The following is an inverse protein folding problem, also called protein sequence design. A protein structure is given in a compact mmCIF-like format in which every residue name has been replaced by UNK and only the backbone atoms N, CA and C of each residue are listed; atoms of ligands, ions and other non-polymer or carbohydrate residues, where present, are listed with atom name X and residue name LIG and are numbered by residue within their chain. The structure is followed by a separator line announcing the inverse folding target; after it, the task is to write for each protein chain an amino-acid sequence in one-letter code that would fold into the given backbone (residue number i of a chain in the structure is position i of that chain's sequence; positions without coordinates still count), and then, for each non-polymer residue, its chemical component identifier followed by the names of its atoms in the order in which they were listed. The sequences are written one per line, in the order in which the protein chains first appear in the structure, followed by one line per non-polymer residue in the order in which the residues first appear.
data_IF_014758190515
#
_entry.id   IF_014758190515
#
_cell.length_a   1.000
_cell.length_b   1.000
_cell.length_c   1.000
_cell.angle_alpha   90.00
_cell.angle_beta   90.00
_cell.angle_gamma   90.00
#
_symmetry.space_group_name_H-M   'P 1'
#
loop_
_entity.id
_entity.type
_entity.pdbx_description
1 polymer ?
#
# COMPACT_ATOMS: atom_id res chain seq x y z
N UNK A 1 -34.36 49.86 -51.48
CA UNK A 1 -33.53 48.91 -50.99
C UNK A 1 -34.22 48.18 -50.03
N UNK A 2 -34.67 47.12 -49.98
CA UNK A 2 -35.19 46.47 -49.07
C UNK A 2 -34.54 44.76 -49.44
N UNK A 3 -34.13 44.64 -48.08
CA UNK A 3 -33.30 43.14 -47.83
C UNK A 3 -34.52 42.65 -46.78
N UNK A 4 -34.88 41.19 -47.65
CA UNK A 4 -35.99 40.42 -46.97
C UNK A 4 -34.84 39.48 -47.21
N UNK A 5 -34.49 38.39 -46.32
CA UNK A 5 -33.38 36.91 -46.12
C UNK A 5 -34.49 36.23 -45.45
N UNK A 6 -34.93 35.37 -46.17
CA UNK A 6 -35.72 33.93 -45.56
C UNK A 6 -34.89 33.34 -44.74
N UNK A 7 -35.74 32.35 -43.76
CA UNK A 7 -35.15 30.98 -42.77
C UNK A 7 -35.23 30.09 -44.02
N UNK A 8 -34.61 29.41 -44.08
CA UNK A 8 -34.42 28.11 -44.74
C UNK A 8 -34.19 26.75 -43.80
N UNK A 9 -35.04 26.36 -42.92
CA UNK A 9 -35.11 24.56 -42.61
C UNK A 9 -34.41 24.00 -43.49
N UNK A 10 -33.28 23.09 -42.83
CA UNK A 10 -32.96 22.21 -43.51
C UNK A 10 -33.13 20.65 -42.40
N UNK A 11 -33.99 19.52 -42.54
CA UNK A 11 -33.82 18.64 -41.31
C UNK A 11 -33.14 17.57 -42.16
N UNK A 12 -32.30 16.87 -41.05
CA UNK A 12 -31.27 16.18 -41.82
C UNK A 12 -31.45 14.81 -40.45
N UNK A 13 -31.98 13.98 -40.77
CA UNK A 13 -32.33 12.50 -39.75
C UNK A 13 -31.46 11.87 -39.79
N UNK A 14 -30.12 11.24 -38.98
CA UNK A 14 -29.47 10.16 -39.30
C UNK A 14 -29.56 9.28 -37.94
N UNK A 15 -30.21 7.61 -38.18
CA UNK A 15 -29.85 6.68 -38.36
C UNK A 15 -28.79 6.32 -36.98
N UNK A 16 -29.83 5.11 -36.40
CA UNK A 16 -28.31 4.24 -35.69
C UNK A 16 -28.57 3.09 -35.48
N UNK A 17 -27.43 2.24 -35.66
CA UNK A 17 -26.96 1.52 -36.18
C UNK A 17 -25.62 1.81 -35.29
N UNK A 18 -25.08 0.17 -33.84
CA UNK A 18 -25.93 -0.74 -34.03
C UNK A 18 -25.69 -2.52 -34.73
N UNK A 19 -24.69 -2.64 -34.09
CA UNK A 19 -24.12 -3.77 -34.87
C UNK A 19 -22.94 -4.26 -35.58
N UNK A 20 -21.47 -4.34 -34.52
CA UNK A 20 -20.16 -4.44 -35.40
C UNK A 20 -19.77 -6.24 -34.79
N UNK A 21 -20.62 -7.52 -35.10
CA UNK A 21 -20.05 -8.65 -34.74
C UNK A 21 -19.48 -9.25 -36.51
N UNK A 22 -18.59 -9.61 -36.87
CA UNK A 22 -18.28 -10.84 -37.38
C UNK A 22 -16.73 -10.76 -37.78
N UNK A 23 -16.22 -11.89 -37.55
CA UNK A 23 -16.29 -12.95 -36.83
C UNK A 23 -14.52 -14.32 -38.08
N UNK A 24 -14.61 -15.08 -37.45
CA UNK A 24 -13.91 -15.99 -38.22
C UNK A 24 -12.02 -15.80 -37.36
N UNK A 25 -11.12 -16.78 -37.52
CA UNK A 25 -11.08 -17.96 -37.34
C UNK A 25 -9.68 -18.50 -36.44
N UNK A 26 -9.60 -19.46 -35.63
CA UNK A 26 -8.89 -20.65 -34.91
C UNK A 26 -8.10 -20.43 -34.93
N UNK A 27 -6.72 -20.72 -34.23
CA UNK A 27 -5.63 -21.76 -34.51
C UNK A 27 -4.68 -21.71 -33.22
N UNK A 28 -4.25 -23.04 -32.35
CA UNK A 28 -3.51 -22.94 -31.49
C UNK A 28 -3.04 -22.87 -30.05
N UNK A 29 -3.61 -23.95 -29.28
CA UNK A 29 -2.98 -24.24 -28.19
C UNK A 29 -1.47 -24.78 -28.31
N UNK A 30 -0.70 -25.10 -27.21
CA UNK A 30 -0.58 -24.23 -25.61
C UNK A 30 0.44 -23.30 -25.40
N UNK A 31 0.90 -22.76 -24.13
CA UNK A 31 1.54 -21.95 -23.62
C UNK A 31 2.25 -22.97 -22.55
N UNK A 32 3.55 -22.87 -22.48
CA UNK A 32 4.46 -23.79 -21.53
C UNK A 32 4.93 -22.81 -20.27
N UNK A 33 4.97 -23.73 -19.23
CA UNK A 33 5.42 -23.04 -18.14
C UNK A 33 6.85 -23.15 -17.94
N UNK A 34 7.40 -22.25 -17.84
CA UNK A 34 9.18 -22.05 -17.53
C UNK A 34 9.27 -22.22 -16.66
N UNK A 35 10.43 -23.20 -16.26
CA UNK A 35 10.95 -24.26 -15.08
C UNK A 35 11.80 -23.23 -14.42
N UNK A 36 11.86 -23.76 -12.98
CA UNK A 36 13.22 -22.57 -12.12
C UNK A 36 14.32 -23.69 -12.30
N UNK A 37 15.34 -23.46 -12.43
CA UNK A 37 17.01 -23.48 -11.79
C UNK A 37 17.73 -24.94 -12.17
N UNK A 38 18.88 -24.65 -13.03
CA UNK A 38 20.04 -25.33 -12.40
C UNK A 38 20.53 -25.81 -14.25
N UNK A 39 22.00 -25.63 -14.23
CA UNK A 39 22.75 -25.65 -14.80
C UNK A 39 23.99 -27.00 -14.21
N UNK A 40 23.91 -28.03 -15.64
CA UNK A 40 24.48 -29.39 -15.40
C UNK A 40 25.48 -30.01 -16.60
N UNK A 41 26.59 -29.61 -16.46
CA UNK A 41 27.55 -30.42 -16.98
C UNK A 41 27.16 -30.35 -18.54
N UNK A 42 27.76 -29.55 -19.37
CA UNK A 42 28.02 -29.97 -20.55
C UNK A 42 29.39 -30.83 -21.38
N UNK A 43 29.23 -32.24 -21.75
CA UNK A 43 29.85 -32.07 -22.99
C UNK A 43 30.28 -33.42 -23.48
N UNK A 44 29.68 -34.35 -24.27
CA UNK A 44 30.31 -35.74 -25.14
C UNK A 44 29.60 -35.33 -26.50
N UNK A 45 31.15 -35.97 -27.10
CA UNK A 45 31.03 -35.47 -28.50
C UNK A 45 32.30 -36.35 -29.37
N UNK A 46 31.97 -37.27 -30.13
CA UNK A 46 33.20 -38.58 -30.53
C UNK A 46 33.62 -38.85 -32.24
N UNK A 47 34.43 -38.97 -32.59
CA UNK A 47 34.94 -39.27 -33.69
C UNK A 47 36.00 -38.50 -34.28
N UNK A 48 37.06 -38.44 -35.26
CA UNK A 48 37.58 -39.70 -35.51
C UNK A 48 38.46 -39.55 -36.74
N UNK A 49 39.24 -40.75 -36.84
CA UNK A 49 40.33 -41.09 -37.84
C UNK A 49 41.74 -40.67 -38.18
N UNK A 50 42.59 -41.19 -38.47
CA UNK A 50 43.88 -40.78 -38.55
C UNK A 50 45.08 -41.85 -38.45
N UNK A 51 46.31 -42.09 -39.39
CA UNK A 51 47.39 -42.97 -39.15
C UNK A 51 48.32 -42.14 -38.93
N UNK A 52 49.48 -42.58 -38.77
CA UNK A 52 50.12 -43.55 -39.71
C UNK A 52 51.27 -44.38 -38.79
N UNK A 53 51.92 -45.93 -39.34
CA UNK A 53 53.51 -46.40 -39.14
C UNK A 53 54.57 -46.22 -38.04
N UNK A 54 55.26 -47.20 -38.03
CA UNK A 54 56.89 -47.44 -37.81
C UNK A 54 57.14 -47.89 -35.97
N UNK A 55 57.79 -47.74 -35.53
CA UNK A 55 58.88 -49.03 -35.88
C UNK A 55 60.00 -49.11 -34.18
N UNK A 56 60.20 -50.50 -33.96
CA UNK A 56 60.69 -51.41 -34.42
C UNK A 56 62.39 -52.21 -34.31
N UNK A 57 62.00 -53.57 -33.73
CA UNK A 57 63.37 -54.19 -32.87
C UNK A 57 63.19 -54.22 -31.75
N UNK A 58 63.64 -55.04 -31.03
CA UNK A 58 63.87 -56.22 -31.17
C UNK A 58 65.54 -56.09 -31.16
N UNK A 59 66.59 -57.27 -30.42
CA UNK A 59 66.65 -58.35 -30.06
C UNK A 59 67.78 -58.32 -29.40
N UNK A 60 67.88 -59.64 -28.49
CA UNK A 60 69.49 -60.44 -28.07
C UNK A 60 70.31 -60.06 -27.31
N UNK A 61 70.79 -60.70 -26.82
CA UNK A 61 72.36 -60.71 -26.40
C UNK A 61 73.38 -61.15 -24.94
N UNK A 62 73.54 -62.75 -25.14
CA UNK A 62 73.78 -63.27 -23.48
C UNK A 62 75.85 -63.58 -24.35
N UNK A 63 76.31 -63.56 -23.33
CA UNK A 63 77.24 -64.18 -23.08
C UNK A 63 78.12 -63.98 -21.58
N UNK A 64 78.66 -64.69 -20.22
CA UNK A 64 80.23 -65.35 -20.68
C UNK A 64 81.12 -64.54 -20.74
N UNK A 65 82.56 -64.30 -20.22
CA UNK A 65 82.95 -65.10 -19.40
C UNK A 65 84.09 -64.58 -18.43
N UNK A 66 84.13 -64.80 -17.27
CA UNK A 66 85.39 -65.29 -16.71
C UNK A 66 86.60 -64.29 -16.79
N UNK A 67 87.51 -65.04 -15.61
CA UNK A 67 88.91 -64.27 -15.11
C UNK A 67 89.71 -63.19 -14.81
N UNK A 68 90.71 -62.99 -13.65
CA UNK A 68 91.21 -62.14 -13.81
C UNK A 68 91.35 -61.12 -12.54
N UNK A 69 92.16 -61.69 -11.30
CA UNK A 69 92.58 -60.90 -9.86
C UNK A 69 93.46 -59.88 -10.28
N UNK A 70 93.77 -59.51 -9.18
CA UNK A 70 93.93 -57.75 -9.81
C UNK A 70 95.38 -56.74 -9.50
N UNK A 71 95.19 -55.67 -9.80
CA UNK A 71 96.05 -54.92 -9.25
C UNK A 71 95.28 -53.97 -8.15
N UNK A 72 95.90 -53.85 -6.88
CA UNK A 72 95.78 -52.62 -5.79
C UNK A 72 96.40 -51.12 -6.45
N UNK A 73 96.52 -50.30 -6.61
CA UNK A 73 96.65 -49.30 -5.55
C UNK A 73 95.90 -47.61 -6.16
N UNK A 74 95.34 -47.96 -7.92
CA UNK A 74 95.18 -46.83 -8.47
C UNK A 74 93.33 -46.20 -8.10
N UNK A 75 92.29 -47.45 -7.18
CA UNK A 75 91.59 -47.35 -6.89
C UNK A 75 90.75 -45.99 -5.85
N UNK A 76 92.09 -46.18 -5.21
CA UNK A 76 91.85 -45.36 -4.00
C UNK A 76 91.90 -43.66 -3.84
N UNK A 77 92.27 -43.55 -5.23
CA UNK A 77 92.65 -41.83 -5.91
C UNK A 77 90.83 -41.44 -6.86
N UNK A 78 90.58 -42.68 -7.34
CA UNK A 78 89.64 -42.43 -8.20
C UNK A 78 88.10 -42.44 -7.61
N UNK A 79 88.12 -43.23 -6.58
CA UNK A 79 87.06 -43.30 -5.66
C UNK A 79 86.65 -41.97 -4.98
N UNK A 80 87.71 -40.90 -4.64
CA UNK A 80 87.63 -39.69 -4.08
C UNK A 80 87.00 -38.74 -5.39
N UNK A 81 87.75 -38.92 -6.33
CA UNK A 81 87.46 -38.20 -7.88
C UNK A 81 85.86 -38.06 -8.24
N UNK A 82 85.16 -39.75 -8.15
CA UNK A 82 84.34 -39.87 -8.45
C UNK A 82 82.81 -39.48 -7.04
N UNK A 83 83.58 -39.40 -6.28
CA UNK A 83 82.84 -39.20 -5.12
C UNK A 83 82.08 -37.63 -5.30
N UNK A 84 83.43 -36.33 -5.67
CA UNK A 84 83.28 -35.51 -5.97
C UNK A 84 82.67 -35.11 -7.50
N UNK A 85 82.93 -35.80 -8.36
CA UNK A 85 81.74 -35.75 -9.53
C UNK A 85 80.92 -35.90 -9.68
N UNK A 86 80.28 -36.92 -8.27
CA UNK A 86 79.03 -37.12 -7.80
C UNK A 86 78.17 -35.93 -7.31
N UNK A 87 79.14 -35.66 -6.34
CA UNK A 87 78.66 -34.10 -5.54
C UNK A 87 78.53 -33.06 -6.52
N UNK A 88 79.72 -32.79 -7.58
CA UNK A 88 78.94 -31.68 -8.47
C UNK A 88 78.10 -31.30 -9.77
N UNK A 89 77.77 -32.77 -10.15
CA UNK A 89 76.48 -32.85 -10.85
C UNK A 89 75.43 -32.95 -9.61
N UNK A 90 75.11 -33.35 -8.61
CA UNK A 90 74.10 -32.91 -7.49
C UNK A 90 73.60 -31.32 -7.45
N UNK A 91 75.12 -30.77 -7.23
CA UNK A 91 75.17 -29.35 -7.13
C UNK A 91 74.40 -28.95 -8.87
N UNK A 92 74.76 -28.99 -9.23
CA UNK A 92 74.40 -28.56 -10.75
C UNK A 92 73.12 -28.65 -11.09
N UNK A 93 72.96 -30.15 -10.47
CA UNK A 93 70.99 -30.43 -10.70
C UNK A 93 70.22 -29.23 -9.54
N UNK A 94 70.59 -29.26 -8.24
CA UNK A 94 70.21 -28.03 -7.57
C UNK A 94 70.41 -26.87 -7.86
N UNK A 95 71.28 -26.38 -8.74
CA UNK A 95 71.33 -25.26 -9.50
C UNK A 95 70.06 -25.00 -10.29
N UNK A 96 69.92 -26.20 -11.27
CA UNK A 96 69.16 -26.51 -12.38
C UNK A 96 66.98 -26.19 -11.19
N UNK A 97 67.50 -26.58 -10.60
CA UNK A 97 66.08 -26.60 -9.51
C UNK A 97 65.56 -25.26 -9.19
N UNK A 98 66.38 -24.97 -8.43
CA UNK A 98 66.71 -23.24 -7.78
C UNK A 98 66.55 -22.33 -8.91
N UNK A 99 67.22 -22.53 -9.83
CA UNK A 99 66.76 -21.65 -10.99
C UNK A 99 65.38 -21.80 -11.53
N UNK A 100 65.15 -23.17 -11.77
CA UNK A 100 63.42 -23.25 -11.91
C UNK A 100 62.41 -22.90 -10.76
N UNK A 101 62.54 -23.17 -9.73
CA UNK A 101 61.91 -22.16 -8.63
C UNK A 101 62.07 -20.37 -8.86
N UNK A 102 63.19 -20.56 -8.23
CA UNK A 102 63.04 -18.80 -8.87
C UNK A 102 62.27 -17.94 -10.05
N UNK A 103 62.39 -19.21 -11.03
CA UNK A 103 61.72 -18.16 -12.10
C UNK A 103 60.37 -18.27 -12.24
N UNK A 104 59.57 -19.54 -11.36
CA UNK A 104 58.50 -19.58 -11.22
C UNK A 104 57.85 -18.52 -9.96
N UNK A 105 58.97 -17.81 -9.12
CA UNK A 105 58.80 -16.64 -8.18
C UNK A 105 58.84 -15.40 -8.94
N UNK A 106 59.84 -15.76 -9.89
CA UNK A 106 59.48 -14.07 -10.76
C UNK A 106 58.12 -14.05 -11.83
N UNK A 107 57.40 -15.50 -11.55
CA UNK A 107 56.15 -15.50 -12.10
C UNK A 107 54.99 -14.77 -11.38
N UNK A 108 55.58 -14.44 -10.03
CA UNK A 108 54.58 -13.92 -8.78
C UNK A 108 55.38 -12.91 -9.08
N UNK A 109 54.48 -12.02 -10.23
CA UNK A 109 54.62 -10.71 -10.01
C UNK A 109 54.25 -9.78 -9.06
N UNK A 110 55.46 -8.65 -8.99
CA UNK A 110 54.60 -7.53 -8.08
C UNK A 110 53.08 -6.55 -8.71
N UNK A 111 53.66 -6.23 -10.27
CA UNK A 111 52.18 -6.55 -11.13
C UNK A 111 50.52 -6.94 -10.77
N UNK A 112 50.97 -8.36 -10.51
CA UNK A 112 49.63 -8.92 -10.06
C UNK A 112 49.34 -8.51 -8.61
N UNK A 113 50.27 -8.73 -7.73
CA UNK A 113 49.35 -7.54 -6.46
C UNK A 113 49.31 -6.18 -6.68
N UNK A 114 49.52 -5.55 -7.54
CA UNK A 114 49.20 -4.02 -8.11
C UNK A 114 47.92 -4.22 -8.73
N UNK A 115 47.44 -4.91 -9.71
CA UNK A 115 46.22 -5.26 -10.44
C UNK A 115 45.29 -5.76 -9.08
N UNK A 116 45.49 -6.78 -8.38
CA UNK A 116 44.81 -7.29 -7.51
C UNK A 116 44.40 -5.77 -6.42
N UNK A 117 45.01 -5.09 -6.04
CA UNK A 117 44.68 -4.08 -5.13
C UNK A 117 43.86 -2.92 -6.21
N UNK A 118 44.53 -2.81 -7.03
CA UNK A 118 43.30 -1.74 -8.15
C UNK A 118 42.32 -2.52 -8.28
N UNK A 119 41.67 -3.82 -8.81
CA UNK A 119 40.46 -4.48 -8.78
C UNK A 119 39.93 -4.69 -7.12
N UNK A 120 40.22 -4.60 -5.87
CA UNK A 120 39.88 -4.40 -4.94
C UNK A 120 39.31 -3.39 -4.95
N UNK A 121 40.07 -1.58 -5.16
CA UNK A 121 39.42 -0.78 -5.17
C UNK A 121 38.89 -0.64 -5.90
N UNK A 122 38.84 -0.97 -7.17
CA UNK A 122 37.50 -0.64 -8.02
C UNK A 122 36.35 -1.65 -7.70
N UNK A 123 36.34 -2.59 -7.25
CA UNK A 123 35.51 -3.57 -6.42
C UNK A 123 34.68 -2.46 -5.13
N UNK A 124 35.28 -1.71 -4.15
CA UNK A 124 34.63 -1.16 -3.53
C UNK A 124 34.39 -0.24 -3.62
N UNK A 125 34.78 0.77 -4.64
CA UNK A 125 33.97 1.91 -5.69
C UNK A 125 32.59 1.27 -6.02
N UNK A 126 32.93 0.46 -6.78
CA UNK A 126 31.23 -0.44 -7.76
C UNK A 126 29.76 -0.47 -6.06
N UNK A 127 30.96 -1.13 -5.39
CA UNK A 127 30.20 -1.92 -3.82
C UNK A 127 29.23 -0.60 -2.95
N UNK A 128 29.71 1.17 -3.20
CA UNK A 128 29.81 1.88 -2.88
C UNK A 128 28.71 2.46 -3.53
N UNK A 129 28.50 2.44 -4.66
CA UNK A 129 27.63 2.99 -5.63
C UNK A 129 26.24 2.25 -5.77
N UNK A 130 26.53 0.96 -5.46
CA UNK A 130 25.12 -0.04 -5.06
C UNK A 130 24.72 -0.22 -3.68
N UNK A 131 25.70 0.78 -3.15
CA UNK A 131 25.06 1.10 -1.39
C UNK A 131 23.93 2.28 -1.44
N UNK A 132 24.76 2.88 -2.44
CA UNK A 132 23.96 4.34 -2.44
C UNK A 132 22.33 4.05 -3.28
N UNK A 133 22.53 3.17 -4.55
CA UNK A 133 21.49 2.67 -5.01
C UNK A 133 20.42 2.16 -4.73
N UNK A 134 20.98 1.39 -3.48
CA UNK A 134 20.26 0.12 -2.56
C UNK A 134 19.87 0.99 -1.71
N UNK A 135 20.28 1.95 -1.00
CA UNK A 135 19.69 2.95 0.08
C UNK A 135 18.56 3.63 -0.65
N UNK A 136 18.57 4.44 -2.11
CA UNK A 136 17.87 5.29 -2.19
C UNK A 136 16.58 4.25 -2.80
N UNK A 137 16.71 3.08 -3.27
CA UNK A 137 15.55 2.09 -3.78
C UNK A 137 14.85 1.67 -2.48
N UNK A 138 15.35 1.46 -1.21
CA UNK A 138 15.07 1.19 0.04
C UNK A 138 14.04 2.69 0.59
N UNK A 139 14.96 3.56 0.79
CA UNK A 139 14.25 5.17 1.04
C UNK A 139 13.09 5.25 0.37
N UNK A 140 13.08 5.12 -1.27
CA UNK A 140 11.91 5.18 -1.89
C UNK A 140 10.64 3.82 -1.68
N UNK A 141 10.86 2.87 -1.48
CA UNK A 141 10.13 1.91 -1.00
C UNK A 141 9.44 2.06 0.72
N UNK A 142 10.25 2.72 1.02
CA UNK A 142 9.54 3.16 2.40
C UNK A 142 9.03 4.12 2.46
N UNK A 143 9.28 5.29 1.66
CA UNK A 143 8.27 6.44 1.32
C UNK A 143 6.85 5.93 0.93
N UNK A 144 6.83 5.05 0.14
CA UNK A 144 5.85 4.24 -0.65
C UNK A 144 5.18 3.60 0.09
N UNK A 145 5.55 2.61 0.81
CA UNK A 145 4.78 1.92 1.81
C UNK A 145 4.20 3.25 3.12
N UNK A 146 4.54 4.05 3.33
CA UNK A 146 4.34 5.01 4.24
C UNK A 146 2.94 6.29 3.55
N UNK A 147 3.35 6.46 2.51
CA UNK A 147 2.11 7.07 1.67
C UNK A 147 0.96 5.84 1.49
N UNK A 148 1.07 4.90 1.44
CA UNK A 148 -0.02 3.71 1.19
C UNK A 148 -0.91 3.68 2.62
N UNK A 149 0.12 3.17 3.44
CA UNK A 149 -0.12 3.23 4.73
C UNK A 149 -1.10 4.46 5.72
N UNK A 150 -0.45 5.66 5.19
CA UNK A 150 -1.53 7.23 5.17
C UNK A 150 -2.83 7.09 4.59
N UNK A 151 -3.28 6.52 3.45
CA UNK A 151 -4.23 6.45 2.52
C UNK A 151 -5.22 5.18 3.22
N UNK A 152 -4.74 4.20 3.88
CA UNK A 152 -5.10 3.25 4.16
C UNK A 152 -5.74 3.75 5.56
N UNK A 153 -5.16 4.90 6.66
CA UNK A 153 -5.67 4.84 7.66
C UNK A 153 -6.49 6.07 7.21
N UNK A 154 -6.40 7.05 6.23
CA UNK A 154 -7.59 8.33 6.03
C UNK A 154 -8.71 7.22 5.67
N UNK A 155 -8.78 6.40 4.69
CA UNK A 155 -9.92 5.67 4.43
C UNK A 155 -10.48 4.86 5.55
N UNK A 156 -10.13 4.36 6.63
CA UNK A 156 -10.61 3.87 7.28
C UNK A 156 -11.16 4.94 8.11
N UNK A 157 -11.04 5.95 8.67
CA UNK A 157 -11.02 7.18 9.14
C UNK A 157 -12.70 8.00 8.55
N UNK A 158 -12.70 7.83 7.45
CA UNK A 158 -13.31 8.51 6.21
C UNK A 158 -14.56 7.38 6.82
N UNK A 159 -14.60 5.94 6.15
CA UNK A 159 -15.63 4.67 7.06
C UNK A 159 -15.89 4.54 8.02
N UNK A 160 -15.65 4.76 9.35
CA UNK A 160 -16.24 5.16 10.60
C UNK A 160 -16.88 6.61 10.65
N UNK A 161 -16.33 8.09 9.76
CA UNK A 161 -17.15 8.85 9.96
C UNK A 161 -18.57 8.39 9.34
N UNK A 162 -18.65 7.82 7.96
CA UNK A 162 -19.67 7.38 7.24
C UNK A 162 -20.61 6.56 7.87
N UNK A 163 -19.77 5.59 8.33
CA UNK A 163 -20.46 4.89 9.56
C UNK A 163 -21.62 5.46 10.82
N UNK A 164 -20.48 6.16 11.41
CA UNK A 164 -21.61 7.19 12.45
C UNK A 164 -22.13 8.28 11.95
N UNK A 165 -22.12 8.60 10.42
CA UNK A 165 -23.21 9.42 9.80
C UNK A 165 -24.57 9.12 9.40
N UNK A 166 -24.28 7.98 9.13
CA UNK A 166 -25.83 6.99 8.28
C UNK A 166 -26.21 6.60 9.88
N UNK A 167 -25.63 6.27 11.40
CA UNK A 167 -26.29 5.54 12.52
C UNK A 167 -26.85 7.12 12.78
N UNK A 168 -26.33 8.07 12.58
CA UNK A 168 -26.57 9.80 12.97
C UNK A 168 -28.00 9.61 12.32
N UNK A 169 -28.32 9.99 10.69
CA UNK A 169 -29.41 9.50 9.59
C UNK A 169 -30.66 8.82 10.18
N UNK A 170 -29.96 7.11 10.77
CA UNK A 170 -31.09 6.68 11.22
C UNK A 170 -31.77 7.43 12.63
N UNK A 171 -31.20 7.51 13.26
CA UNK A 171 -31.36 7.70 14.90
C UNK A 171 -32.32 9.28 14.68
N UNK A 172 -31.82 9.70 13.92
CA UNK A 172 -32.81 11.05 13.93
C UNK A 172 -33.85 10.79 13.07
N UNK A 173 -33.99 9.87 12.06
CA UNK A 173 -35.06 9.65 11.79
C UNK A 173 -36.07 9.19 12.51
N UNK A 174 -35.60 8.25 13.03
CA UNK A 174 -36.52 6.92 13.95
C UNK A 174 -37.07 8.10 15.22
N UNK A 175 -36.63 9.07 15.78
CA UNK A 175 -36.32 10.42 16.76
C UNK A 175 -37.79 11.06 15.91
N UNK A 176 -38.11 11.15 14.77
CA UNK A 176 -39.40 11.93 14.02
C UNK A 176 -38.13 13.02 13.85
N UNK A 177 -37.23 13.20 13.15
CA UNK A 177 -36.43 14.07 12.95
C UNK A 177 -37.51 14.74 11.35
N UNK A 178 -37.16 16.59 11.56
CA UNK A 178 -37.56 17.10 10.12
C UNK A 178 -36.62 16.87 8.81
N UNK A 179 -38.16 16.02 7.65
CA UNK A 179 -37.06 16.40 6.69
C UNK A 179 -37.28 17.83 6.25
N UNK A 180 -36.12 17.74 4.88
CA UNK A 180 -36.39 19.09 3.92
C UNK A 180 -34.91 19.76 4.41
N UNK A 181 -35.00 21.02 4.40
CA UNK A 181 -34.14 22.07 4.67
C UNK A 181 -34.32 23.18 4.22
N UNK A 182 -33.13 24.36 4.67
CA UNK A 182 -33.18 25.61 4.36
C UNK A 182 -31.96 26.06 3.30
N UNK A 183 -31.79 27.21 3.25
CA UNK A 183 -30.58 27.57 2.16
C UNK A 183 -29.16 27.45 2.93
N UNK A 184 -29.00 26.88 4.23
CA UNK A 184 -28.04 26.17 4.54
C UNK A 184 -27.31 24.63 4.98
N UNK A 185 -28.57 23.61 4.15
CA UNK A 185 -28.38 22.22 3.92
C UNK A 185 -29.84 22.32 4.86
N UNK A 186 -29.85 20.50 5.30
CA UNK A 186 -31.13 19.86 5.70
C UNK A 186 -30.79 20.11 7.05
N UNK A 187 -31.95 19.61 7.65
CA UNK A 187 -32.48 20.10 9.22
C UNK A 187 -31.37 18.64 9.62
N UNK A 188 -31.16 17.79 9.40
CA UNK A 188 -29.74 16.79 9.67
C UNK A 188 -28.76 16.85 9.56
N UNK A 189 -28.21 18.22 8.51
CA UNK A 189 -26.84 18.57 8.67
C UNK A 189 -27.00 19.55 9.38
N UNK A 190 -27.74 19.87 9.87
CA UNK A 190 -27.46 21.41 10.74
C UNK A 190 -28.07 20.35 12.69
N UNK A 191 -28.65 19.34 12.74
CA UNK A 191 -28.16 18.31 13.48
C UNK A 191 -26.97 17.49 13.38
N UNK A 192 -26.56 17.23 12.66
CA UNK A 192 -24.99 16.62 12.80
C UNK A 192 -23.67 17.70 13.10
N UNK A 193 -23.99 18.80 12.61
CA UNK A 193 -23.22 20.12 12.71
C UNK A 193 -23.03 20.17 14.35
N UNK A 194 -24.31 20.76 15.06
CA UNK A 194 -24.96 20.76 16.15
C UNK A 194 -24.43 19.48 17.03
N UNK A 195 -25.18 18.67 17.19
CA UNK A 195 -25.12 17.48 17.88
C UNK A 195 -24.28 16.07 17.55
N UNK A 196 -24.02 15.80 16.31
CA UNK A 196 -23.00 14.94 15.92
C UNK A 196 -21.56 14.82 16.40
N UNK A 197 -20.97 15.97 17.28
CA UNK A 197 -20.00 15.59 18.00
C UNK A 197 -20.43 14.78 19.32
N UNK A 198 -21.47 15.21 19.78
CA UNK A 198 -22.17 14.76 21.01
C UNK A 198 -22.37 13.06 21.16
N UNK A 199 -21.80 12.76 20.02
CA UNK A 199 -21.52 11.00 19.66
C UNK A 199 -20.89 10.23 19.47
N UNK A 200 -20.16 9.24 20.28
CA UNK A 200 -18.99 8.46 19.74
C UNK A 200 -19.78 7.10 19.19
N UNK A 201 -18.60 6.75 18.18
CA UNK A 201 -19.35 5.75 17.61
C UNK A 201 -18.12 4.63 18.05
N UNK A 202 -18.74 3.72 18.92
CA UNK A 202 -18.75 2.32 19.23
C UNK A 202 -19.06 0.83 18.89
N UNK A 203 -18.57 0.42 18.40
CA UNK A 203 -18.45 -0.97 17.77
C UNK A 203 -18.47 -1.98 18.89
N UNK A 204 -19.84 -2.63 19.22
CA UNK A 204 -20.38 -3.42 20.16
C UNK A 204 -19.77 -4.64 20.43
N UNK A 205 -19.83 -5.64 21.04
CA UNK A 205 -19.13 -7.26 20.98
C UNK A 205 -19.76 -7.76 19.99
N UNK A 206 -21.12 -7.84 19.35
CA UNK A 206 -21.97 -8.17 18.34
C UNK A 206 -21.10 -7.99 16.75
N UNK A 207 -20.52 -7.22 16.75
CA UNK A 207 -19.96 -6.42 15.48
C UNK A 207 -20.65 -5.19 15.44
N UNK A 208 -21.55 -4.98 15.96
CA UNK A 208 -22.66 -3.80 15.53
C UNK A 208 -22.11 -2.37 16.00
N UNK A 209 -22.08 -1.42 15.30
CA UNK A 209 -21.90 -0.10 15.36
C UNK A 209 -22.72 0.25 16.34
N UNK A 210 -22.74 1.36 17.43
CA UNK A 210 -23.54 1.83 17.97
C UNK A 210 -22.94 3.37 18.39
N UNK A 211 -24.07 4.51 18.27
CA UNK A 211 -24.03 5.68 18.82
C UNK A 211 -23.92 5.82 20.66
N UNK A 212 -22.98 5.85 21.17
CA UNK A 212 -22.69 6.30 22.55
C UNK A 212 -23.02 7.87 22.95
N UNK A 213 -23.85 8.70 23.44
CA UNK A 213 -23.84 9.72 23.80
C UNK A 213 -23.09 10.44 24.51
N UNK A 214 -22.52 11.17 24.47
CA UNK A 214 -21.29 12.31 25.70
C UNK A 214 -21.89 13.53 26.33
N UNK A 215 -20.76 13.37 26.96
CA UNK A 215 -21.23 15.13 27.71
C UNK A 215 -20.16 15.92 27.30
N UNK A 216 -20.24 17.09 27.97
CA UNK A 216 -19.06 18.12 27.46
C UNK A 216 -17.54 18.07 27.81
N UNK A 217 -16.96 16.80 28.48
CA UNK A 217 -15.94 16.33 28.71
C UNK A 217 -15.49 15.03 28.04
N UNK A 218 -16.34 14.87 26.77
CA UNK A 218 -16.09 13.18 25.72
C UNK A 218 -16.36 11.99 27.20
N UNK A 219 -17.18 12.37 27.95
CA UNK A 219 -17.14 11.10 28.61
C UNK A 219 -18.91 10.47 28.22
N UNK A 220 -19.00 9.14 28.74
CA UNK A 220 -20.52 8.96 28.19
C UNK A 220 -21.81 9.37 29.10
N UNK A 221 -22.57 9.88 28.95
CA UNK A 221 -23.61 10.70 29.63
C UNK A 221 -23.81 9.31 30.15
N UNK A 222 -24.70 9.29 31.16
CA UNK A 222 -25.84 8.26 32.20
C UNK A 222 -26.80 8.83 32.24
N UNK A 223 -27.69 7.92 31.81
CA UNK A 223 -29.09 8.35 32.06
C UNK A 223 -29.41 8.01 34.08
N UNK A 224 -30.94 8.04 33.89
CA UNK A 224 -31.50 8.22 35.49
C UNK A 224 -30.97 7.51 36.17
N UNK A 225 -31.02 6.17 35.58
CA UNK A 225 -30.58 5.04 36.52
C UNK A 225 -29.75 4.69 36.61
N UNK A 226 -28.38 5.64 36.04
CA UNK A 226 -26.79 5.29 36.37
C UNK A 226 -25.94 4.41 35.22
N UNK A 227 -26.87 4.09 34.16
CA UNK A 227 -26.15 3.50 33.02
C UNK A 227 -25.96 4.21 31.94
N UNK A 228 -25.43 3.84 30.73
CA UNK A 228 -24.73 4.79 30.04
C UNK A 228 -26.14 5.03 29.16
N UNK A 229 -26.36 6.41 28.78
CA UNK A 229 -27.41 6.73 28.14
C UNK A 229 -27.60 6.29 26.67
N UNK A 230 -29.33 6.00 26.30
CA UNK A 230 -29.34 5.60 24.93
C UNK A 230 -29.42 6.21 24.18
N UNK A 231 -28.51 6.12 22.66
CA UNK A 231 -29.12 7.41 21.82
C UNK A 231 -30.74 7.87 21.50
N UNK A 232 -31.53 6.92 21.86
CA UNK A 232 -32.74 7.03 21.86
C UNK A 232 -33.42 8.68 22.89
N UNK A 233 -33.18 7.99 23.67
CA UNK A 233 -33.41 8.43 24.98
C UNK A 233 -32.71 10.16 25.35
N UNK A 234 -31.46 10.26 24.85
CA UNK A 234 -30.72 11.39 24.36
C UNK A 234 -31.88 12.27 23.58
N UNK A 235 -32.30 11.72 22.14
CA UNK A 235 -32.98 12.63 21.15
C UNK A 235 -34.19 12.64 21.74
N UNK A 236 -34.99 12.22 22.45
CA UNK A 236 -36.07 11.84 23.38
C UNK A 236 -35.55 13.43 24.34
N UNK A 237 -34.65 13.59 24.87
CA UNK A 237 -34.38 14.69 25.56
C UNK A 237 -34.17 16.07 25.01
N UNK A 238 -33.41 15.91 23.61
CA UNK A 238 -33.15 17.30 22.61
C UNK A 238 -34.83 17.43 21.46
N UNK A 239 -35.37 16.54 21.78
CA UNK A 239 -37.05 16.87 21.26
C UNK A 239 -38.23 17.87 22.00
N UNK A 240 -38.07 17.80 23.20
CA UNK A 240 -38.61 18.96 24.20
C UNK A 240 -37.51 20.24 24.69
N UNK A 241 -36.06 19.80 24.39
CA UNK A 241 -35.22 20.95 24.23
C UNK A 241 -35.31 22.15 23.77
N UNK A 242 -35.45 23.35 23.98
CA UNK A 242 -36.01 24.77 23.50
C UNK A 242 -35.24 25.21 22.62
N UNK A 243 -33.95 25.10 22.31
CA UNK A 243 -33.25 25.42 21.60
C UNK A 243 -33.41 24.00 20.36
N UNK A 244 -33.51 23.05 20.83
CA UNK A 244 -33.15 21.97 19.61
C UNK A 244 -34.51 21.08 19.26
N UNK A 245 -35.61 21.44 19.60
CA UNK A 245 -36.54 20.99 19.55
C UNK A 245 -37.40 21.32 18.14
N UNK A 246 -36.93 22.38 17.18
CA UNK A 246 -37.16 22.41 15.93
C UNK A 246 -36.50 21.83 15.40
N UNK A 247 -35.71 20.74 15.45
CA UNK A 247 -35.20 19.88 14.61
C UNK A 247 -36.11 18.15 14.23
N UNK A 248 -37.10 18.31 15.03
CA UNK A 248 -38.28 17.24 15.18
C UNK A 248 -39.18 17.12 14.82
N UNK A 249 -40.27 16.67 13.94
CA UNK A 249 -41.37 17.57 13.74
C UNK A 249 -41.96 17.29 15.17
N UNK A 250 -42.86 18.07 15.60
CA UNK A 250 -44.04 17.91 17.17
C UNK A 250 -45.00 17.25 16.62
N UNK A 251 -45.42 16.37 17.21
CA UNK A 251 -46.72 15.84 17.53
C UNK A 251 -47.50 16.55 18.35
N UNK A 252 -48.03 17.50 17.21
CA UNK A 252 -49.91 18.19 17.52
C UNK A 252 -50.89 16.70 17.28
N UNK A 253 -51.94 17.15 17.91
CA UNK A 253 -52.91 16.07 18.09
C UNK A 253 -53.28 15.93 16.90
N UNK A 254 -53.60 14.74 16.51
CA UNK A 254 -53.26 13.76 14.99
C UNK A 254 -54.41 14.64 14.22
N UNK A 255 -54.14 15.07 13.26
CA UNK A 255 -54.94 16.21 12.28
C UNK A 255 -54.20 17.30 11.68
N UNK A 256 -53.09 17.90 12.51
CA UNK A 256 -52.81 19.12 12.34
C UNK A 256 -51.31 19.11 11.75
N UNK A 257 -51.15 18.15 10.47
CA UNK A 257 -49.83 18.13 9.97
C UNK A 257 -50.18 18.35 8.22
N UNK A 258 -50.47 19.19 8.21
CA UNK A 258 -51.05 19.99 6.63
C UNK A 258 -51.26 21.29 6.42
N UNK A 259 -49.83 22.17 7.70
CA UNK A 259 -49.66 23.70 7.34
C UNK A 259 -48.54 23.61 8.07
N UNK A 260 -47.69 24.41 7.15
CA UNK A 260 -46.54 25.01 7.71
C UNK A 260 -46.70 26.34 8.19
N UNK A 261 -46.58 26.57 9.53
CA UNK A 261 -46.42 27.93 10.08
C UNK A 261 -46.18 27.90 11.62
N UNK A 262 -46.06 28.57 12.46
CA UNK A 262 -45.92 29.34 13.66
C UNK A 262 -46.32 28.25 15.25
N UNK A 263 -45.82 27.68 15.94
CA UNK A 263 -46.19 27.10 17.33
C UNK A 263 -46.94 28.58 17.66
N UNK A 264 -47.50 29.20 17.90
CA UNK A 264 -48.40 29.96 19.24
C UNK A 264 -49.92 30.16 18.75
N UNK A 265 -50.21 28.80 19.83
CA UNK A 265 -51.75 29.11 19.84
C UNK A 265 -52.14 29.35 21.11
N UNK A 266 -52.25 31.01 21.36
CA UNK A 266 -52.78 31.41 21.92
C UNK A 266 -54.22 31.27 22.31
N UNK A 267 -54.71 30.78 23.01
CA UNK A 267 -56.01 30.61 23.20
C UNK A 267 -56.70 32.04 23.52
N UNK A 268 -58.25 32.13 22.75
CA UNK A 268 -58.39 33.87 22.80
C UNK A 268 -59.37 33.78 24.32
N UNK A 269 -59.62 34.77 24.68
CA UNK A 269 -60.61 35.40 25.46
C UNK A 269 -61.95 34.48 25.51
N UNK A 270 -62.04 33.96 24.76
CA UNK A 270 -63.48 33.10 24.51
C UNK A 270 -63.41 31.77 24.11
N UNK A 271 -62.20 31.35 24.34
CA UNK A 271 -62.02 29.80 23.99
C UNK A 271 -61.69 29.11 22.88
N UNK A 272 -61.58 29.95 21.92
CA UNK A 272 -61.68 29.66 20.44
C UNK A 272 -59.90 29.54 20.35
N UNK A 273 -59.49 28.45 19.15
CA UNK A 273 -58.03 28.84 18.54
C UNK A 273 -57.97 29.98 17.83
N UNK A 274 -57.13 30.96 17.89
CA UNK A 274 -56.57 32.08 16.92
C UNK A 274 -55.76 31.37 16.15
N UNK A 275 -56.63 32.05 14.85
CA UNK A 275 -55.73 31.80 13.76
C UNK A 275 -54.99 33.26 12.92
N UNK A 276 -53.55 32.96 13.32
CA UNK A 276 -52.60 34.45 13.31
C UNK A 276 -52.72 35.00 11.91
N UNK A 277 -53.01 34.04 10.84
CA UNK A 277 -53.08 34.10 9.38
C UNK A 277 -54.46 34.67 9.18
N UNK A 278 -55.66 35.05 9.72
CA UNK A 278 -56.68 35.27 8.96
C UNK A 278 -56.63 37.13 9.56
N UNK A 279 -55.86 36.95 10.62
CA UNK A 279 -55.59 38.57 11.38
C UNK A 279 -55.05 39.32 10.25
N UNK A 280 -55.64 40.72 10.19
CA UNK A 280 -54.27 41.89 9.61
C UNK A 280 -53.15 42.11 10.87
N UNK A 281 -52.47 42.84 10.62
CA UNK A 281 -51.18 43.42 11.11
C UNK A 281 -51.49 44.24 12.57
N UNK A 282 -52.56 44.88 12.05
CA UNK A 282 -52.92 46.08 13.48
C UNK A 282 -53.87 44.93 14.47
N UNK A 283 -54.55 44.00 14.06
CA UNK A 283 -55.53 42.88 14.84
C UNK A 283 -54.63 42.18 15.60
N UNK A 284 -53.48 41.54 14.64
CA UNK A 284 -52.36 40.84 15.46
C UNK A 284 -51.79 42.03 16.75
N UNK A 285 -51.51 43.31 16.15
CA UNK A 285 -51.08 44.21 17.13
C UNK A 285 -51.63 44.12 18.54
N UNK A 286 -53.11 44.78 18.45
CA UNK A 286 -53.70 44.88 19.29
C UNK A 286 -54.04 43.26 20.15
N UNK A 287 -54.02 41.85 20.02
CA UNK A 287 -54.02 40.83 20.66
C UNK A 287 -52.77 40.66 21.26
N UNK A 288 -51.82 41.24 20.74
CA UNK A 288 -51.00 41.05 21.89
C UNK A 288 -50.75 42.02 23.19
N UNK A 289 -51.43 42.80 22.89
CA UNK A 289 -51.34 43.65 24.32
C UNK A 289 -52.65 42.77 25.49
N UNK A 290 -53.47 42.18 24.17
CA UNK A 290 -54.96 41.84 25.78
C UNK A 290 -54.25 40.32 26.36
N UNK A 291 -53.58 39.69 25.98
CA UNK A 291 -52.67 38.98 26.60
C UNK A 291 -52.15 39.65 27.63
N UNK A 292 -51.69 40.41 27.60
CA UNK A 292 -50.50 40.73 29.14
C UNK A 292 -51.55 42.02 30.04
N UNK A 293 -53.02 41.79 29.95
CA UNK A 293 -53.73 42.63 30.80
C UNK A 293 -54.50 42.05 32.15
N UNK A 294 -53.87 40.58 32.31
CA UNK A 294 -54.12 39.93 33.85
C UNK A 294 -53.38 40.47 34.72
N UNK A 295 -53.47 41.46 35.04
CA UNK A 295 -51.89 41.74 36.21
C UNK A 295 -51.57 42.90 37.00
N UNK A 296 -52.64 43.35 37.65
CA UNK A 296 -53.23 44.84 38.58
C UNK A 296 -54.38 44.48 38.72
N UNK A 297 -54.58 44.70 40.59
CA UNK A 297 -55.57 44.84 41.41
C UNK A 297 -55.74 46.00 41.42
N UNK A 298 -57.13 46.42 41.37
CA UNK A 298 -57.94 47.14 42.46
C UNK A 298 -59.30 46.92 42.27
#
# INVERSE_FOLDING_TARGET
MATATASSTSSTTASSGQGADDNYAATGQPGETTTTGGPSGDSNGAGGQGGTAASGGDSSGAAQSEAGAPPADDSRLTEPLRAERRKSNQLEKEIRTLRQQLNRFSEINPEEYARLQEAERQKQILEQQMELRERQMEEASAQKVAAVAAERDEAKQQILQLRKDRLLERAFSQAEGRTGGDARGTFFDIFKGQLGTCFRLTTGGDCKDVLEPLDSQGKPLLGDDGRPMTTTEFLDQMRVHPVYGFLFQQRGPAGMQAAGGLTVSGIGSNGEPINPQAMSASELYRASFAVNGRGARR
#
